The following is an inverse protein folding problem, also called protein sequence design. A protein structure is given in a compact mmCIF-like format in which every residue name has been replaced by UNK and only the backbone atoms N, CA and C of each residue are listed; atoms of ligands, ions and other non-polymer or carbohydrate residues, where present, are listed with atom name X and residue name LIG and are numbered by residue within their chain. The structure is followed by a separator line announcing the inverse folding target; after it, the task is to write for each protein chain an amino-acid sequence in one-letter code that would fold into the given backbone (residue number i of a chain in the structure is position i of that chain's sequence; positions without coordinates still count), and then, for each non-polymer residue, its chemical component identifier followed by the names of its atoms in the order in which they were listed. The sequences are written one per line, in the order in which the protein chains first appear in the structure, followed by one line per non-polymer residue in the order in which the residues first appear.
data_IF_554973476154
#
_entry.id   IF_554973476154
#
_cell.length_a   1.000
_cell.length_b   1.000
_cell.length_c   1.000
_cell.angle_alpha   90.00
_cell.angle_beta   90.00
_cell.angle_gamma   90.00
#
_symmetry.space_group_name_H-M   'P 1'
#
loop_
_entity.id
_entity.type
_entity.pdbx_description
1 polymer ?
#
# COMPACT_ATOMS: atom_id res chain seq x y z
N UNK A 1 -11.57 11.53 14.21
CA UNK A 1 -10.82 10.34 13.62
C UNK A 1 -11.96 9.50 13.25
N UNK A 2 -12.56 8.87 12.49
CA UNK A 2 -13.12 7.28 12.07
C UNK A 2 -12.13 6.44 12.33
N UNK A 3 -12.32 5.33 12.93
CA UNK A 3 -11.99 3.94 12.44
C UNK A 3 -12.70 3.02 11.71
N UNK A 4 -12.30 2.12 10.77
CA UNK A 4 -12.72 1.15 10.46
C UNK A 4 -14.15 0.25 10.75
N UNK A 5 -14.87 -0.03 10.77
CA UNK A 5 -15.94 -0.79 11.61
C UNK A 5 -16.00 -2.12 10.70
N UNK A 6 -15.58 -3.16 11.53
CA UNK A 6 -14.88 -4.28 10.72
C UNK A 6 -15.61 -5.75 11.85
N UNK A 7 -15.63 -6.62 11.01
CA UNK A 7 -15.94 -8.20 11.27
C UNK A 7 -14.76 -9.39 11.43
N UNK A 8 -13.94 -9.85 12.34
CA UNK A 8 -13.72 -11.20 11.81
C UNK A 8 -13.90 -12.21 11.56
N UNK A 9 -14.34 -12.39 10.29
CA UNK A 9 -14.71 -13.64 9.47
C UNK A 9 -13.55 -14.97 9.70
N UNK A 10 -14.42 -16.34 9.32
CA UNK A 10 -13.89 -16.95 9.13
C UNK A 10 -13.83 -17.78 7.65
N UNK A 11 -11.94 -17.79 7.14
CA UNK A 11 -11.84 -17.93 5.25
C UNK A 11 -12.76 -18.92 4.90
N UNK A 12 -12.95 -18.06 4.06
CA UNK A 12 -13.92 -19.88 3.22
C UNK A 12 -13.40 -20.78 2.65
N UNK A 13 -11.30 -21.02 2.89
CA UNK A 13 -10.69 -22.05 2.77
C UNK A 13 -10.68 -22.57 3.93
N UNK A 14 -10.31 -23.77 3.93
CA UNK A 14 -10.07 -24.78 5.40
C UNK A 14 -9.29 -24.31 6.25
N UNK A 15 -8.43 -23.35 6.16
CA UNK A 15 -7.27 -22.97 7.26
C UNK A 15 -7.86 -22.92 8.96
N UNK A 16 -9.14 -22.69 9.20
CA UNK A 16 -9.55 -21.90 10.49
C UNK A 16 -9.17 -20.94 10.59
N UNK A 17 -8.32 -19.97 9.89
CA UNK A 17 -8.04 -18.84 10.29
C UNK A 17 -9.36 -17.74 10.06
N UNK A 18 -9.03 -16.55 10.56
CA UNK A 18 -10.01 -15.27 10.77
C UNK A 18 -9.08 -14.26 9.84
N UNK A 19 -10.27 -13.63 9.25
CA UNK A 19 -9.44 -12.57 8.31
C UNK A 19 -10.69 -11.11 8.71
N UNK A 20 -10.02 -10.03 8.41
CA UNK A 20 -10.73 -8.87 8.85
C UNK A 20 -11.49 -8.56 7.74
N UNK A 21 -12.98 -8.22 7.95
CA UNK A 21 -13.54 -8.18 7.18
C UNK A 21 -14.11 -6.32 7.47
N UNK A 22 -14.35 -5.68 5.76
CA UNK A 22 -15.25 -4.01 6.04
C UNK A 22 -16.40 -4.20 6.02
N UNK A 23 -17.39 -3.91 7.20
CA UNK A 23 -18.30 -3.49 7.10
C UNK A 23 -18.59 -2.18 6.24
N UNK A 24 -18.29 -1.27 6.25
CA UNK A 24 -18.39 0.26 5.38
C UNK A 24 -17.90 -0.33 3.98
N UNK A 25 -17.10 -1.34 3.40
CA UNK A 25 -16.77 -1.83 1.76
C UNK A 25 -17.40 -2.86 1.57
N UNK A 26 -17.71 -3.42 2.65
CA UNK A 26 -18.33 -5.15 2.18
C UNK A 26 -17.20 -6.06 1.69
N UNK A 27 -15.89 -5.96 2.19
CA UNK A 27 -15.53 -6.49 1.41
C UNK A 27 -14.09 -7.07 2.36
N UNK A 28 -13.18 -7.93 2.06
CA UNK A 28 -11.67 -8.38 3.08
C UNK A 28 -10.58 -7.51 2.51
N UNK A 29 -10.34 -7.04 3.75
CA UNK A 29 -8.68 -6.71 3.95
C UNK A 29 -7.20 -7.76 2.78
N UNK A 30 -7.80 -8.51 3.37
CA UNK A 30 -6.44 -9.52 2.69
C UNK A 30 -7.26 -11.35 2.58
N UNK A 31 -6.66 -11.83 1.87
CA UNK A 31 -6.99 -12.77 1.75
C UNK A 31 -5.84 -14.14 2.59
N UNK A 32 -6.17 -14.91 3.49
CA UNK A 32 -5.44 -14.96 5.07
C UNK A 32 -4.41 -16.64 4.02
N UNK A 33 -4.68 -16.91 3.40
CA UNK A 33 -3.89 -17.96 2.47
C UNK A 33 -2.98 -17.13 2.00
N UNK A 34 -3.46 -16.27 0.65
CA UNK A 34 -2.49 -15.80 -0.41
C UNK A 34 -1.88 -14.29 -0.22
N UNK A 35 -2.02 -13.83 0.89
CA UNK A 35 -2.26 -11.90 0.67
C UNK A 35 -0.86 -11.95 0.94
N UNK A 36 -0.07 -12.26 1.58
CA UNK A 36 1.70 -12.00 1.45
C UNK A 36 1.54 -12.51 0.04
N UNK A 37 1.64 -13.73 -0.62
CA UNK A 37 2.01 -13.66 -1.93
C UNK A 37 1.28 -13.18 -2.87
N UNK A 38 0.26 -12.53 -3.12
CA UNK A 38 -0.28 -11.59 -3.54
C UNK A 38 0.22 -9.85 -3.40
N UNK A 39 0.77 -9.54 -2.57
CA UNK A 39 1.61 -8.02 -2.14
C UNK A 39 3.22 -8.40 -2.87
N UNK A 40 3.55 -9.56 -2.86
CA UNK A 40 4.96 -9.85 -3.25
C UNK A 40 4.68 -10.15 -5.05
N UNK A 41 3.80 -10.70 -5.42
CA UNK A 41 3.11 -11.00 -7.28
C UNK A 41 3.20 -9.41 -7.54
N UNK A 42 1.69 -8.88 -7.21
CA UNK A 42 1.21 -7.53 -7.70
C UNK A 42 2.68 -6.18 -7.10
N UNK A 43 2.90 -6.03 -5.87
CA UNK A 43 3.40 -4.67 -5.65
C UNK A 43 4.76 -4.90 -5.99
N UNK A 44 5.86 -5.81 -5.16
CA UNK A 44 6.88 -5.81 -5.26
C UNK A 44 7.62 -6.17 -6.32
N UNK A 45 6.78 -7.33 -7.54
CA UNK A 45 7.71 -7.50 -8.65
C UNK A 45 7.70 -6.86 -9.88
N UNK A 46 5.99 -6.18 -9.66
CA UNK A 46 5.49 -5.25 -10.93
C UNK A 46 6.31 -3.94 -10.28
N UNK A 47 6.71 -3.32 -9.38
CA UNK A 47 7.18 -2.07 -9.12
C UNK A 47 8.83 -2.16 -9.16
N UNK A 48 9.46 -3.45 -9.87
CA UNK A 48 10.36 -4.10 -9.22
C UNK A 48 11.51 -3.60 -8.36
N UNK A 49 10.21 -3.70 -7.08
CA UNK A 49 11.18 -3.36 -6.27
C UNK A 49 12.64 -3.80 -5.72
N UNK A 50 12.90 -4.92 -5.44
CA UNK A 50 13.72 -5.94 -5.42
C UNK A 50 15.29 -5.53 -6.16
N UNK A 51 14.69 -5.38 -7.37
CA UNK A 51 15.70 -4.24 -8.24
C UNK A 51 16.45 -3.32 -7.98
N UNK A 52 15.71 -2.64 -7.85
CA UNK A 52 15.41 -0.98 -7.52
C UNK A 52 16.03 -0.43 -6.15
N UNK A 53 16.05 -1.59 -5.41
CA UNK A 53 16.59 -1.24 -3.82
C UNK A 53 18.19 -1.84 -3.75
N UNK A 54 18.09 -2.54 -4.29
CA UNK A 54 19.68 -2.94 -4.44
C UNK A 54 20.50 -2.47 -5.17
N UNK A 55 20.40 -1.32 -5.99
CA UNK A 55 21.21 0.03 -6.45
C UNK A 55 21.90 0.51 -5.11
N UNK A 56 23.88 0.10 -5.37
CA UNK A 56 24.71 0.34 -4.25
C UNK A 56 24.48 1.74 -4.31
N UNK A 57 24.22 2.91 -5.09
CA UNK A 57 23.95 4.21 -5.46
C UNK A 57 22.99 5.08 -4.55
N UNK A 58 21.60 3.78 -4.44
CA UNK A 58 20.77 4.55 -3.66
C UNK A 58 20.82 5.22 -2.35
N UNK A 59 20.48 6.39 -2.47
CA UNK A 59 20.56 7.34 -1.09
C UNK A 59 18.79 7.26 -0.39
N UNK A 60 17.79 7.21 -1.52
CA UNK A 60 16.94 7.63 -0.92
C UNK A 60 15.62 7.10 -1.96
N UNK A 61 14.53 6.46 -1.59
CA UNK A 61 13.29 5.79 -2.67
C UNK A 61 11.58 6.41 -1.76
N UNK A 62 10.88 6.91 -2.42
CA UNK A 62 9.92 7.02 -1.92
C UNK A 62 8.39 6.30 -2.23
N UNK A 63 7.78 5.98 -1.96
CA UNK A 63 6.45 5.04 -2.38
C UNK A 63 5.31 5.42 -1.56
N UNK A 64 4.13 5.52 -2.29
CA UNK A 64 2.69 5.82 -1.47
C UNK A 64 1.82 4.80 -2.23
N UNK A 65 1.26 4.40 -0.57
CA UNK A 65 0.59 3.38 -0.58
C UNK A 65 -1.10 3.98 -0.52
N UNK A 66 -1.80 3.67 -1.67
CA UNK A 66 -3.81 4.12 -0.92
C UNK A 66 -4.07 2.80 -0.52
N UNK A 67 -5.06 3.19 0.19
CA UNK A 67 -5.47 2.26 1.27
C UNK A 67 -4.77 1.38 2.15
N UNK A 68 -3.97 1.67 3.27
CA UNK A 68 -2.90 1.21 3.67
C UNK A 68 -3.53 0.16 4.74
N UNK A 69 -4.66 0.34 4.96
CA UNK A 69 -5.53 -0.91 5.77
C UNK A 69 -4.88 -2.12 6.86
N UNK A 70 -4.68 -2.81 6.97
CA UNK A 70 -3.17 -3.61 7.86
C UNK A 70 -2.24 -3.39 7.79
N UNK A 71 -1.42 -2.64 6.91
CA UNK A 71 -0.17 -2.05 6.58
C UNK A 71 0.71 -3.41 6.18
N UNK A 72 -0.23 -4.26 5.61
CA UNK A 72 0.91 -5.95 5.33
C UNK A 72 1.85 -5.46 3.87
N UNK A 73 1.33 -4.68 3.25
CA UNK A 73 2.55 -3.83 1.91
C UNK A 73 3.97 -3.48 2.41
N UNK A 74 3.50 -1.94 3.65
CA UNK A 74 4.11 -1.62 4.03
C UNK A 74 5.16 -2.75 5.36
N UNK A 75 4.73 -3.64 5.69
CA UNK A 75 5.61 -4.94 6.59
C UNK A 75 6.21 -5.55 5.22
N UNK A 76 6.02 -5.70 4.25
CA UNK A 76 6.39 -6.78 2.73
C UNK A 76 7.79 -6.11 2.32
N UNK A 77 7.02 -4.69 2.07
CA UNK A 77 7.94 -3.67 1.49
C UNK A 77 9.36 -2.98 2.47
N UNK A 78 8.98 -3.45 3.53
CA UNK A 78 10.16 -2.55 4.97
C UNK A 78 11.10 -3.91 4.93
N UNK A 79 10.57 -5.01 5.31
CA UNK A 79 11.79 -6.14 5.04
C UNK A 79 12.54 -6.63 4.35
N UNK A 80 12.29 -6.21 2.78
CA UNK A 80 12.42 -6.09 1.80
C UNK A 80 13.76 -5.00 1.85
N UNK A 81 13.14 -3.87 2.19
CA UNK A 81 14.33 -2.72 2.17
C UNK A 81 15.33 -3.11 2.89
N UNK A 82 15.21 -3.38 4.23
CA UNK A 82 15.97 -3.72 5.40
C UNK A 82 17.33 -5.08 5.20
N UNK A 83 16.33 -5.64 3.97
CA UNK A 83 17.55 -6.93 3.88
C UNK A 83 18.33 -6.51 2.73
N UNK A 84 17.90 -5.76 1.37
CA UNK A 84 19.12 -5.41 0.26
C UNK A 84 18.97 -4.03 -0.12
N UNK A 85 18.71 -2.91 1.13
CA UNK A 85 18.33 -1.91 0.61
C UNK A 85 20.27 -1.14 0.90
N UNK A 86 21.38 -0.15 0.23
CA UNK A 86 22.29 0.03 1.07
C UNK A 86 22.02 0.69 2.44
N UNK A 87 22.75 0.24 3.40
CA UNK A 87 22.60 0.94 4.68
C UNK A 87 22.28 2.14 5.48
N UNK A 88 22.97 3.05 4.48
CA UNK A 88 22.70 4.75 4.58
C UNK A 88 21.07 5.35 3.84
N UNK A 89 20.69 3.92 3.14
CA UNK A 89 19.87 4.72 2.01
C UNK A 89 18.47 4.70 3.27
N UNK A 90 17.51 5.77 3.34
CA UNK A 90 16.17 5.69 3.84
C UNK A 90 15.14 5.71 2.59
N UNK A 91 14.42 4.85 3.33
CA UNK A 91 12.92 4.88 2.76
C UNK A 91 12.13 5.78 3.19
N UNK A 92 11.48 6.53 2.29
CA UNK A 92 10.02 6.86 2.76
C UNK A 92 8.94 6.73 2.13
N UNK A 93 7.95 6.26 3.28
CA UNK A 93 6.87 5.28 2.84
C UNK A 93 5.47 6.28 3.46
N UNK A 94 4.67 6.41 2.39
CA UNK A 94 3.38 7.26 2.61
C UNK A 94 2.42 6.04 2.54
N UNK A 95 1.55 5.80 3.62
CA UNK A 95 0.76 5.39 3.93
C UNK A 95 -0.97 5.98 3.80
N UNK A 96 -2.23 6.02 3.07
CA UNK A 96 -3.02 6.58 3.19
C UNK A 96 -4.11 5.99 3.50
N UNK A 97 -4.77 6.04 5.01
CA UNK A 97 -6.00 5.40 5.29
C UNK A 97 -6.91 5.95 5.53
N UNK A 98 -8.57 6.17 4.95
CA UNK A 98 -9.43 6.83 5.77
C UNK A 98 -10.07 6.51 6.04
N UNK A 99 -10.34 5.14 7.02
CA UNK A 99 -10.61 4.88 7.95
C UNK A 99 -9.59 3.93 8.30
N UNK A 100 -9.18 4.33 9.49
CA UNK A 100 -7.93 3.35 10.42
C UNK A 100 -7.79 2.64 11.02
N UNK A 101 -7.78 0.61 11.24
CA UNK A 101 -7.91 0.22 12.08
C UNK A 101 -7.96 0.87 13.45
N UNK A 102 -8.37 0.10 14.61
CA UNK A 102 -8.27 -0.04 15.79
C UNK A 102 -6.62 -0.87 16.02
N UNK A 103 -6.47 -0.32 16.93
CA UNK A 103 -4.54 -0.88 17.16
C UNK A 103 -5.05 -2.83 17.79
N UNK A 104 -6.02 -2.94 18.84
CA UNK A 104 -6.25 -4.49 18.43
C UNK A 104 -6.64 -5.19 17.16
N UNK A 105 -7.07 -4.65 16.52
CA UNK A 105 -7.94 -5.11 15.13
C UNK A 105 -6.29 -5.47 13.95
N UNK A 106 -4.89 -4.07 14.59
CA UNK A 106 -4.55 -4.30 13.69
C UNK A 106 -3.29 -5.14 14.68
N UNK A 107 -3.07 -4.75 15.54
CA UNK A 107 -2.43 -6.26 16.12
C UNK A 107 -2.76 -7.70 16.29
N UNK A 108 -4.26 -8.21 16.06
CA UNK A 108 -4.68 -8.98 15.56
C UNK A 108 -4.62 -9.50 14.01
N UNK A 109 -4.49 -8.64 13.17
CA UNK A 109 -4.09 -8.79 11.82
C UNK A 109 -2.12 -9.44 11.92
N UNK A 110 -1.40 -8.92 12.47
CA UNK A 110 -0.12 -9.12 12.15
C UNK A 110 0.48 -10.14 12.86
N UNK A 111 -0.65 -10.81 13.91
CA UNK A 111 0.12 -12.00 14.27
C UNK A 111 0.12 -13.28 13.70
N UNK A 112 -0.45 -13.12 12.20
CA UNK A 112 -0.68 -13.99 11.00
C UNK A 112 1.01 -13.98 10.34
N UNK A 113 1.88 -12.41 10.76
CA UNK A 113 3.25 -12.57 10.13
C UNK A 113 4.22 -12.82 10.67
N UNK A 114 4.36 -13.14 11.57
CA UNK A 114 5.37 -13.66 12.44
C UNK A 114 7.18 -13.35 12.04
N UNK A 115 7.21 -13.63 11.01
CA UNK A 115 8.42 -13.08 10.03
C UNK A 115 8.60 -11.55 9.96
N UNK A 116 7.72 -11.00 10.46
CA UNK A 116 7.68 -9.45 9.96
C UNK A 116 7.74 -9.21 12.07
N UNK A 117 7.63 -9.70 12.81
CA UNK A 117 7.52 -9.76 14.35
C UNK A 117 8.15 -7.99 14.59
N UNK A 118 9.52 -7.97 14.33
CA UNK A 118 10.31 -6.35 14.75
C UNK A 118 9.88 -5.79 14.20
N UNK A 119 9.29 -5.44 12.67
CA UNK A 119 9.01 -4.07 12.23
C UNK A 119 7.35 -4.07 12.36
N UNK A 120 6.42 -5.08 12.66
CA UNK A 120 5.18 -5.09 13.41
C UNK A 120 5.05 -4.20 14.70
N UNK A 121 5.99 -4.65 15.46
CA UNK A 121 6.30 -4.03 16.84
C UNK A 121 6.66 -2.88 16.91
N UNK A 122 7.35 -2.24 16.16
CA UNK A 122 7.87 -0.98 15.79
C UNK A 122 6.24 -0.17 15.54
N UNK A 123 5.80 -0.45 14.24
CA UNK A 123 4.64 0.46 13.96
C UNK A 123 3.56 0.17 15.11
N UNK A 124 3.15 -1.15 15.11
CA UNK A 124 2.27 -1.11 16.53
C UNK A 124 2.08 -0.01 17.51
N UNK A 125 3.72 -0.02 17.95
CA UNK A 125 4.19 0.98 18.87
C UNK A 125 3.84 2.73 18.33
N UNK A 126 4.50 2.67 17.22
CA UNK A 126 3.90 4.05 16.65
C UNK A 126 2.74 4.64 16.66
N UNK A 127 1.58 3.25 15.80
CA UNK A 127 0.08 3.94 15.51
C UNK A 127 -0.24 3.39 16.77
N UNK A 128 0.28 3.68 17.90
CA UNK A 128 -1.05 3.63 19.28
C UNK A 128 -1.06 5.11 19.02
N UNK A 129 -0.57 5.89 18.85
CA UNK A 129 -0.69 7.56 19.25
C UNK A 129 -1.41 8.11 17.86
N UNK A 130 -1.54 7.08 16.60
CA UNK A 130 -2.43 7.70 15.05
C UNK A 130 -3.46 9.19 16.02
N UNK A 131 -3.04 9.63 14.76
CA UNK A 131 -4.78 10.67 14.63
C UNK A 131 -5.30 10.97 13.78
N UNK A 132 -6.18 11.56 13.75
CA UNK A 132 -6.65 12.37 12.35
C UNK A 132 -5.57 13.28 11.52
N UNK A 133 -5.43 13.12 10.07
CA UNK A 133 -4.29 13.80 9.11
C UNK A 133 -3.19 13.41 9.26
N UNK A 134 -1.74 13.71 9.00
CA UNK A 134 -0.41 13.53 9.01
C UNK A 134 -0.36 13.07 10.24
N UNK A 135 0.79 11.60 10.07
CA UNK A 135 1.48 11.43 11.63
C UNK A 135 2.52 10.81 10.81
N UNK A 136 3.68 11.44 11.33
CA UNK A 136 5.21 10.90 11.26
C UNK A 136 5.99 9.57 12.18
N UNK A 137 6.11 8.71 11.37
CA UNK A 137 6.91 7.73 12.65
C UNK A 137 8.47 7.49 12.15
N UNK A 138 9.36 6.78 12.91
CA UNK A 138 10.72 6.65 12.03
C UNK A 138 10.81 5.10 12.68
N UNK A 139 10.70 4.38 11.49
CA UNK A 139 10.87 2.99 11.99
C UNK A 139 12.13 2.21 11.42
N UNK A 140 13.18 0.88 12.23
CA UNK A 140 14.13 0.65 12.21
C UNK A 140 14.98 1.57 12.07
N UNK A 141 15.38 2.13 13.20
CA UNK A 141 16.50 2.99 13.39
C UNK A 141 16.88 4.21 12.94
N UNK A 142 15.89 4.62 12.18
CA UNK A 142 15.65 5.76 10.86
C UNK A 142 15.58 5.32 9.37
N UNK A 143 15.84 4.14 9.37
CA UNK A 143 16.01 3.51 7.92
C UNK A 143 14.40 3.80 7.02
N UNK A 144 13.21 3.84 8.03
CA UNK A 144 11.96 4.01 7.39
C UNK A 144 11.78 5.03 7.67
N UNK A 145 10.86 6.00 6.98
CA UNK A 145 9.96 6.98 7.24
C UNK A 145 8.46 6.87 6.76
N UNK A 146 8.08 6.54 7.71
CA UNK A 146 6.35 6.24 7.29
C UNK A 146 5.77 7.90 7.88
N UNK A 147 4.73 7.75 6.66
CA UNK A 147 3.96 8.99 6.60
C UNK A 147 2.38 8.29 6.80
N UNK A 148 1.90 8.11 7.69
CA UNK A 148 0.30 7.54 7.53
C UNK A 148 -0.35 8.82 8.14
N UNK A 149 -1.17 8.92 6.44
CA UNK A 149 -2.28 9.86 6.81
C UNK A 149 -3.41 9.82 6.72
N UNK A 150 -3.91 9.75 8.37
CA UNK A 150 -5.39 9.30 8.36
C UNK A 150 -6.27 9.96 7.96
N UNK A 151 -6.81 10.28 6.70
CA UNK A 151 -7.44 11.17 6.14
C UNK A 151 -8.30 10.32 4.83
N UNK A 152 -9.18 11.49 4.13
CA UNK A 152 -9.75 11.20 2.72
C UNK A 152 -8.20 11.11 1.74
N UNK A 153 -8.34 10.21 0.52
CA UNK A 153 -7.28 10.35 -0.29
C UNK A 153 -7.36 11.74 -0.68
N UNK A 154 -8.59 12.46 -1.29
CA UNK A 154 -8.40 13.18 -1.97
C UNK A 154 -7.87 15.18 -0.43
N UNK A 155 -8.61 14.50 0.71
CA UNK A 155 -7.35 15.88 1.35
C UNK A 155 -6.02 15.36 1.55
N UNK A 156 -5.45 13.90 1.48
CA UNK A 156 -4.10 13.58 1.62
C UNK A 156 -2.87 13.91 0.62
N UNK A 157 -3.69 13.68 -0.44
CA UNK A 157 -3.03 13.64 -1.54
C UNK A 157 -2.20 15.49 -1.55
N UNK A 158 -3.34 16.59 -1.75
CA UNK A 158 -2.90 17.66 -2.01
C UNK A 158 -1.92 18.18 -1.15
N UNK A 159 -1.46 17.55 0.11
CA UNK A 159 -0.43 18.00 1.35
C UNK A 159 0.81 17.59 1.03
N UNK A 160 1.03 16.58 0.10
CA UNK A 160 2.20 16.03 -0.33
C UNK A 160 2.77 16.76 -1.69
N UNK A 161 4.26 16.87 -1.09
CA UNK A 161 4.74 17.77 -2.06
C UNK A 161 6.08 16.77 -3.02
N UNK A 162 6.88 15.56 -1.92
CA UNK A 162 7.68 15.30 -2.81
C UNK A 162 7.41 14.12 -4.03
N UNK A 163 8.29 14.44 -4.86
CA UNK A 163 7.83 13.18 -5.98
C UNK A 163 8.07 11.68 -5.47
N UNK A 164 7.22 11.01 -6.11
CA UNK A 164 7.66 9.18 -5.71
C UNK A 164 8.22 8.67 -6.35
N UNK A 165 8.87 7.59 -6.16
CA UNK A 165 9.59 6.14 -7.23
C UNK A 165 8.49 5.64 -7.58
N UNK A 166 7.41 5.30 -6.70
CA UNK A 166 6.31 3.85 -6.90
C UNK A 166 5.22 3.91 -6.33
N UNK A 167 4.17 3.66 -6.74
CA UNK A 167 2.58 3.78 -6.61
C UNK A 167 2.46 2.28 -6.32
N UNK A 168 1.73 1.96 -5.01
CA UNK A 168 1.26 0.69 -4.56
C UNK A 168 -0.65 1.09 -4.74
N UNK A 169 -1.54 0.77 -6.05
CA UNK A 169 -2.84 1.25 -6.12
C UNK A 169 -3.12 0.02 -5.03
N UNK A 170 -3.55 0.22 -4.04
CA UNK A 170 -4.14 -0.51 -3.13
C UNK A 170 -5.75 -0.22 -2.67
N UNK A 171 -6.07 -1.05 -1.81
CA UNK A 171 -7.72 -0.54 -1.12
C UNK A 171 -8.89 -1.56 -1.77
N UNK A 172 -10.03 -1.12 -1.18
CA UNK A 172 -10.81 -2.01 -1.99
C UNK A 172 -11.46 -1.70 -3.05
N UNK A 173 -12.09 -2.52 -3.92
CA UNK A 173 -11.95 -2.62 -5.19
C UNK A 173 -12.75 -1.28 -5.86
N UNK A 174 -12.29 -0.99 -7.08
CA UNK A 174 -13.34 0.14 -7.75
C UNK A 174 -14.96 -0.02 -7.45
N UNK A 175 -15.39 -0.80 -7.44
CA UNK A 175 -16.92 -1.05 -7.27
C UNK A 175 -17.26 -0.93 -5.70
N UNK A 176 -16.25 -0.95 -5.24
CA UNK A 176 -16.53 -0.76 -3.28
C UNK A 176 -16.37 0.30 -3.12
N UNK A 177 -15.37 1.14 -3.04
CA UNK A 177 -14.76 1.87 -3.11
C UNK A 177 -14.27 3.19 -4.25
N UNK A 178 -15.61 3.60 -5.05
CA UNK A 178 -15.00 4.22 -6.27
C UNK A 178 -14.20 5.77 -6.05
N UNK A 179 -14.77 6.23 -4.97
CA UNK A 179 -13.86 7.35 -4.37
C UNK A 179 -12.49 7.53 -4.39
N UNK A 180 -11.84 6.41 -4.51
CA UNK A 180 -10.28 6.60 -4.43
C UNK A 180 -9.60 5.99 -5.80
N UNK A 181 -10.36 5.60 -6.87
CA UNK A 181 -10.56 5.39 -8.34
C UNK A 181 -11.01 6.80 -8.94
N UNK A 182 -10.52 7.84 -8.91
CA UNK A 182 -11.36 8.81 -9.97
C UNK A 182 -10.21 9.55 -10.93
N UNK A 183 -10.48 10.69 -11.70
CA UNK A 183 -9.70 11.05 -12.46
C UNK A 183 -8.93 12.16 -11.58
N UNK A 184 -9.36 13.19 -10.46
CA UNK A 184 -8.79 13.61 -9.78
C UNK A 184 -7.80 12.97 -8.96
N UNK A 185 -7.99 12.02 -8.34
CA UNK A 185 -6.94 10.87 -7.41
C UNK A 185 -5.77 10.92 -8.65
N UNK A 186 -5.83 10.82 -9.94
CA UNK A 186 -5.16 10.15 -10.76
C UNK A 186 -4.38 11.24 -11.28
N UNK A 187 -4.98 12.73 -11.42
CA UNK A 187 -4.18 13.85 -11.61
C UNK A 187 -3.61 14.21 -10.50
N UNK A 188 -3.56 14.07 -9.16
CA UNK A 188 -2.71 14.14 -8.20
C UNK A 188 -1.22 13.34 -8.30
N UNK A 189 -1.72 12.11 -8.42
CA UNK A 189 -0.65 11.08 -8.83
C UNK A 189 0.42 11.05 -9.83
N UNK A 190 0.05 12.08 -10.92
CA UNK A 190 0.87 12.39 -11.90
C UNK A 190 1.96 13.85 -11.23
N UNK A 191 1.21 14.39 -10.85
CA UNK A 191 1.75 15.81 -10.24
C UNK A 191 2.99 15.58 -9.13
N UNK A 192 2.81 14.30 -8.66
CA UNK A 192 3.33 13.96 -7.45
C UNK A 192 4.63 12.40 -8.39
N UNK A 193 4.23 12.07 -9.61
CA UNK A 193 4.78 11.35 -10.09
C UNK A 193 5.87 12.17 -11.04
N UNK A 194 7.41 11.42 -11.05
CA UNK A 194 8.54 11.90 -12.12
C UNK A 194 8.69 11.17 -12.79
N UNK A 195 9.46 11.42 -14.44
CA UNK A 195 9.45 10.27 -15.09
C UNK A 195 9.64 8.88 -14.87
N UNK A 196 9.81 8.33 -15.22
CA UNK A 196 10.08 6.14 -14.56
C UNK A 196 8.97 6.18 -13.11
N UNK A 197 8.50 7.34 -12.32
CA UNK A 197 7.85 6.93 -11.41
C UNK A 197 6.79 5.52 -11.91
N UNK A 198 6.86 4.10 -11.08
CA UNK A 198 5.93 3.30 -11.55
C UNK A 198 4.51 2.97 -10.46
N UNK A 199 3.76 2.19 -11.43
CA UNK A 199 2.55 2.32 -10.08
C UNK A 199 2.51 0.36 -10.39
N UNK A 200 1.94 0.02 -9.76
CA UNK A 200 0.75 -2.07 -9.47
C UNK A 200 -0.17 -1.80 -8.82
N UNK A 201 -1.37 -2.15 -9.02
CA UNK A 201 -2.41 -2.61 -8.68
C UNK A 201 -3.11 -4.18 -9.10
N UNK A 202 -3.73 -4.10 -8.35
CA UNK A 202 -4.32 -5.85 -8.14
C UNK A 202 -5.75 -5.72 -9.45
N UNK A 203 -6.00 -4.64 -9.36
CA UNK A 203 -7.48 -3.60 -10.48
C UNK A 203 -7.16 -4.04 -11.53
N UNK A 204 -7.95 -4.49 -12.48
CA UNK A 204 -7.71 -4.44 -13.89
C UNK A 204 -9.20 -3.33 -15.04
N UNK A 205 -9.95 -2.89 -13.68
CA UNK A 205 -10.87 -2.08 -14.13
C UNK A 205 -10.81 -1.37 -15.19
N UNK A 206 -11.50 -1.04 -16.36
CA UNK A 206 -11.34 0.07 -17.48
C UNK A 206 -11.57 1.17 -17.72
N UNK A 207 -12.27 1.87 -16.33
CA UNK A 207 -12.07 3.22 -16.06
C UNK A 207 -10.72 3.77 -15.26
N UNK A 208 -10.03 2.94 -14.24
CA UNK A 208 -9.11 3.03 -13.69
C UNK A 208 -7.66 2.94 -15.11
N UNK A 209 -7.88 1.96 -15.88
CA UNK A 209 -7.04 2.10 -17.06
C UNK A 209 -6.98 3.24 -17.80
N UNK A 210 -8.19 3.76 -18.37
CA UNK A 210 -8.25 5.12 -18.92
C UNK A 210 -7.67 6.48 -18.23
N UNK A 211 -8.01 6.33 -17.01
CA UNK A 211 -7.72 7.85 -16.09
C UNK A 211 -6.34 7.71 -15.95
N UNK A 212 -5.60 6.47 -15.80
CA UNK A 212 -3.79 6.29 -15.76
C UNK A 212 -3.89 6.55 -17.16
N UNK A 213 -3.95 6.28 -17.85
CA UNK A 213 -3.51 6.39 -19.37
C UNK A 213 -3.65 8.00 -19.82
N UNK A 214 -4.54 8.49 -19.01
CA UNK A 214 -4.91 10.49 -19.23
C UNK A 214 -4.28 11.22 -18.17
N UNK A 215 -3.67 10.18 -17.56
CA UNK A 215 -2.94 11.27 -16.26
C UNK A 215 -1.59 11.05 -16.92
N UNK A 216 -1.26 10.29 -17.80
CA UNK A 216 0.61 10.40 -18.41
C UNK A 216 1.11 8.89 -18.07
N UNK A 217 -0.02 7.84 -17.65
CA UNK A 217 1.07 6.40 -17.51
C UNK A 217 1.41 5.21 -18.82
N UNK A 218 2.12 5.01 -18.93
CA UNK A 218 1.66 3.87 -19.80
C UNK A 218 1.56 2.60 -18.56
N UNK A 219 0.49 2.19 -19.48
CA UNK A 219 -0.49 1.33 -18.64
C UNK A 219 -0.30 -0.27 -19.44
N UNK A 220 0.30 -1.31 -18.60
CA UNK A 220 0.05 -2.76 -19.15
C UNK A 220 -0.75 -3.35 -18.38
N UNK A 221 -1.52 -4.74 -19.03
CA UNK A 221 -2.31 -5.81 -18.27
C UNK A 221 -0.90 -6.50 -18.38
N UNK A 222 -1.55 -7.73 -17.06
CA UNK A 222 -0.74 -8.76 -16.97
C UNK A 222 -1.51 -9.63 -16.06
N UNK A 223 -1.58 -11.12 -15.79
CA UNK A 223 -1.69 -12.13 -15.15
C UNK A 223 -1.88 -11.51 -13.88
N UNK A 224 -3.32 -11.92 -13.48
CA UNK A 224 -3.59 -11.31 -11.99
C UNK A 224 -3.38 -12.77 -10.70
N UNK A 225 -3.03 -12.44 -9.66
CA UNK A 225 -2.89 -13.14 -8.31
C UNK A 225 -3.94 -13.91 -7.91
N UNK A 226 -4.06 -15.88 -7.87
CA UNK A 226 -4.97 -16.61 -7.64
C UNK A 226 -6.01 -16.60 -8.62
N UNK A 227 -7.27 -16.04 -7.99
CA UNK A 227 -8.32 -15.85 -8.71
C UNK A 227 -8.83 -14.72 -9.64
N UNK A 228 -8.28 -13.73 -9.35
CA UNK A 228 -7.77 -12.18 -10.59
C UNK A 228 -7.56 -12.76 -11.63
N UNK A 229 -8.26 -12.67 -12.53
CA UNK A 229 -7.93 -12.98 -13.82
C UNK A 229 -6.81 -11.77 -14.61
N UNK A 230 -7.01 -10.78 -13.95
CA UNK A 230 -5.69 -9.55 -14.98
C UNK A 230 -5.93 -8.83 -13.47
N UNK A 231 -4.41 -8.19 -13.55
CA UNK A 231 -3.79 -6.80 -12.75
C UNK A 231 -3.20 -6.10 -13.83
N UNK A 232 -3.34 -4.70 -13.40
CA UNK A 232 -2.08 -3.71 -14.05
C UNK A 232 -1.09 -3.06 -13.49
N UNK A 233 0.06 -2.66 -14.11
CA UNK A 233 1.17 -2.02 -13.97
C UNK A 233 1.40 -1.22 -14.99
N UNK A 234 2.29 -0.07 -14.64
CA UNK A 234 2.50 1.12 -15.28
C UNK A 234 3.98 1.87 -15.00
N UNK A 235 4.32 3.11 -15.62
CA UNK A 235 5.06 4.01 -15.68
C UNK A 235 4.80 5.22 -15.97
N UNK A 236 5.08 5.89 -15.49
CA UNK A 236 5.09 7.11 -16.04
C UNK A 236 5.84 7.90 -16.49
N UNK A 237 5.31 8.72 -17.77
CA UNK A 237 5.84 8.73 -18.81
C UNK A 237 6.33 11.02 -19.01
N UNK A 238 5.27 11.53 -18.13
CA UNK A 238 4.84 12.99 -18.47
C UNK A 238 3.48 13.40 -19.09
#
# INVERSE_FOLDING_TARGET
MQFANIEWRKDSGNSGLCQPYSLDFNDVYYNTNDGLQETEHVFIAYNQLAQRFSNPDLSEFSIIETGFGTGLNFLVVSALWLKIAPKNAILHYIGIEKLPLRLIDLTRAHAMWSQFANISRELLQAYSNIKAGNNVFSIATGRIQLGMQADDIMLALPQQFKQVDAWLLDGFSPAKNPAMWTDEVFAQMARLSKTGTTFATFTSAGHVRRGLQMAGFVVNKHTGFGKKQEMMSGIFTG
#
